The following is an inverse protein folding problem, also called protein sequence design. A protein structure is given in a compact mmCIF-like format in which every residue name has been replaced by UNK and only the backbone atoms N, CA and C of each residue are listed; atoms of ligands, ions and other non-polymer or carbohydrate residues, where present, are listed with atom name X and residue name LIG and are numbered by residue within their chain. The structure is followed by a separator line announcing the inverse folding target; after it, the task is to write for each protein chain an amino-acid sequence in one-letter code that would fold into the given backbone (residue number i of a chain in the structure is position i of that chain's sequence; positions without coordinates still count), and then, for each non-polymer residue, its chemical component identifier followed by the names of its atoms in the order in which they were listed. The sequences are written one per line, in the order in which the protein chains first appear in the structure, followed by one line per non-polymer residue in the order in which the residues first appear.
data_IF_093399263474
#
_entry.id   IF_093399263474
#
_cell.length_a   1.000
_cell.length_b   1.000
_cell.length_c   1.000
_cell.angle_alpha   90.00
_cell.angle_beta   90.00
_cell.angle_gamma   90.00
#
_symmetry.space_group_name_H-M   'P 1'
#
loop_
_entity.id
_entity.type
_entity.pdbx_description
1 polymer ?
#
# COMPACT_ATOMS: atom_id res chain seq x y z
N UNK A 1 -18.01 -8.57 0.61
CA UNK A 1 -17.91 -8.69 -0.94
C UNK A 1 -16.64 -9.69 -1.36
N UNK A 2 -17.33 -11.03 -2.28
CA UNK A 2 -15.84 -11.35 -2.33
C UNK A 2 -14.43 -10.89 -3.48
N UNK A 3 -13.33 -10.68 -3.24
CA UNK A 3 -12.53 -10.24 -3.96
C UNK A 3 -12.42 -11.07 -5.42
N UNK A 4 -12.45 -10.00 -6.49
CA UNK A 4 -12.30 -11.16 -7.83
C UNK A 4 -10.86 -11.56 -8.18
N UNK A 5 -10.90 -12.60 -8.68
CA UNK A 5 -10.39 -13.65 -9.16
C UNK A 5 -9.66 -14.79 -7.51
N UNK A 6 -10.06 -13.92 -6.39
CA UNK A 6 -9.47 -15.03 -5.43
C UNK A 6 -9.98 -16.26 -4.95
N UNK A 7 -10.46 -17.03 -5.83
CA UNK A 7 -11.36 -18.04 -6.02
C UNK A 7 -12.48 -18.39 -4.62
N UNK A 8 -13.23 -17.48 -4.59
CA UNK A 8 -13.79 -17.48 -3.05
C UNK A 8 -13.00 -17.17 -1.57
N UNK A 9 -11.50 -16.65 -2.31
CA UNK A 9 -10.76 -16.96 -0.48
C UNK A 9 -10.88 -16.00 -0.07
N UNK A 10 -10.95 -14.53 -0.59
CA UNK A 10 -10.68 -13.12 -0.06
C UNK A 10 -11.99 -12.45 0.08
N UNK A 11 -12.48 -12.04 1.31
CA UNK A 11 -13.99 -11.84 1.62
C UNK A 11 -13.44 -10.04 1.92
N UNK A 12 -13.85 -9.17 1.08
CA UNK A 12 -13.64 -7.85 1.45
C UNK A 12 -14.82 -7.10 2.08
N UNK A 13 -14.75 -6.55 3.51
CA UNK A 13 -16.00 -6.21 4.42
C UNK A 13 -15.77 -4.78 3.74
N UNK A 14 -14.56 -4.41 4.25
CA UNK A 14 -14.60 -2.81 3.64
C UNK A 14 -12.79 -2.49 2.71
N UNK A 15 -13.20 -2.38 1.61
CA UNK A 15 -12.29 -2.37 0.78
C UNK A 15 -11.98 -0.66 0.13
N UNK A 16 -11.16 -0.27 -0.15
CA UNK A 16 -11.23 0.87 -0.73
C UNK A 16 -10.95 1.64 -2.12
N UNK A 17 -11.19 0.57 -3.11
CA UNK A 17 -11.43 0.06 -4.10
C UNK A 17 -12.88 0.07 -4.71
N UNK A 18 -13.65 -0.41 -3.75
CA UNK A 18 -14.98 -0.20 -3.50
C UNK A 18 -16.04 1.25 -3.44
N UNK A 19 -16.72 1.81 -4.29
CA UNK A 19 -16.45 2.98 -4.18
C UNK A 19 -15.69 4.25 -4.17
N UNK A 20 -14.91 3.95 -5.37
CA UNK A 20 -13.35 5.05 -4.76
C UNK A 20 -13.89 6.14 -5.73
N UNK A 21 -13.09 7.42 -5.87
CA UNK A 21 -13.44 8.48 -6.78
C UNK A 21 -13.58 7.94 -8.00
N UNK A 22 -14.23 8.16 -9.12
CA UNK A 22 -14.60 7.86 -10.54
C UNK A 22 -14.79 8.99 -10.93
N UNK A 23 -13.36 9.52 -12.35
CA UNK A 23 -13.33 10.31 -12.94
C UNK A 23 -14.62 10.38 -13.94
N UNK A 24 -15.87 11.84 -13.97
CA UNK A 24 -16.71 11.77 -14.98
C UNK A 24 -18.24 11.60 -14.15
N UNK A 25 -17.76 10.73 -12.99
CA UNK A 25 -19.36 10.39 -12.19
C UNK A 25 -19.12 10.84 -10.46
N UNK A 26 -17.66 11.14 -10.20
CA UNK A 26 -17.80 11.12 -8.49
C UNK A 26 -17.99 12.43 -8.45
N UNK A 27 -18.96 13.23 -7.58
CA UNK A 27 -19.80 14.35 -7.07
C UNK A 27 -18.37 15.09 -5.82
N UNK A 28 -17.96 16.56 -6.46
CA UNK A 28 -17.19 16.84 -4.68
C UNK A 28 -18.04 18.29 -4.80
N UNK A 29 -17.56 18.53 -3.07
CA UNK A 29 -18.49 19.40 -3.00
C UNK A 29 -17.03 20.64 -2.33
N UNK A 30 -17.48 21.59 -2.67
CA UNK A 30 -16.77 22.58 -2.23
C UNK A 30 -16.35 23.16 -0.64
N UNK A 31 -17.47 23.07 -0.37
CA UNK A 31 -17.70 23.02 1.31
C UNK A 31 -17.78 21.62 2.07
N UNK A 32 -17.92 21.35 3.03
CA UNK A 32 -17.29 20.17 3.55
C UNK A 32 -18.99 19.43 3.48
N UNK A 33 -19.15 18.36 3.37
CA UNK A 33 -20.16 17.71 2.90
C UNK A 33 -20.53 16.93 4.27
N UNK A 34 -20.88 17.89 4.97
CA UNK A 34 -20.87 16.83 6.69
C UNK A 34 -21.94 17.62 7.20
N UNK A 35 -23.32 17.07 7.45
CA UNK A 35 -23.48 15.31 7.94
C UNK A 35 -23.37 14.72 6.34
N UNK A 36 -22.91 14.00 6.21
CA UNK A 36 -22.45 13.16 5.34
C UNK A 36 -23.67 12.34 4.55
N UNK A 37 -24.39 12.04 5.15
CA UNK A 37 -25.90 11.16 4.62
C UNK A 37 -26.75 12.15 4.03
N UNK A 38 -26.96 13.78 4.68
CA UNK A 38 -27.51 15.12 3.86
C UNK A 38 -27.03 15.08 3.08
N UNK A 39 -25.74 15.18 2.47
CA UNK A 39 -25.23 16.06 1.30
C UNK A 39 -25.15 14.65 0.20
N UNK A 40 -25.90 13.68 0.39
CA UNK A 40 -26.12 12.58 -0.79
C UNK A 40 -26.32 13.44 -2.07
N UNK A 41 -25.81 12.85 -3.20
CA UNK A 41 -25.89 13.69 -4.29
C UNK A 41 -25.08 15.12 -4.29
N UNK A 42 -25.44 16.00 -3.20
CA UNK A 42 -24.57 17.49 -3.83
C UNK A 42 -23.02 17.30 -4.66
N UNK A 43 -22.64 18.27 -5.10
CA UNK A 43 -21.67 18.74 -5.06
C UNK A 43 -21.27 18.48 -6.96
N UNK A 44 -20.25 18.87 -7.52
CA UNK A 44 -20.41 19.10 -9.19
C UNK A 44 -19.26 18.26 -9.37
N UNK A 45 -19.60 17.18 -10.38
CA UNK A 45 -19.16 15.88 -10.72
C UNK A 45 -17.49 16.22 -11.81
N UNK A 46 -16.65 16.15 -11.08
CA UNK A 46 -15.03 16.03 -11.65
C UNK A 46 -14.27 15.87 -12.37
N UNK A 47 -13.94 15.71 -13.66
CA UNK A 47 -13.50 15.18 -14.78
C UNK A 47 -12.56 14.20 -15.36
N UNK A 48 -11.72 14.48 -13.74
CA UNK A 48 -10.14 14.02 -13.72
C UNK A 48 -10.11 13.55 -12.11
N UNK A 49 -9.52 12.30 -12.13
CA UNK A 49 -9.05 12.01 -10.57
C UNK A 49 -7.84 13.76 -10.06
N UNK A 50 -7.99 13.91 -8.46
CA UNK A 50 -7.05 14.90 -8.28
C UNK A 50 -5.83 14.32 -8.43
N UNK A 51 -4.14 15.29 -8.20
CA UNK A 51 -3.61 14.93 -8.90
C UNK A 51 -2.49 15.78 -8.10
N UNK A 52 -1.40 14.83 -7.25
CA UNK A 52 -0.68 16.07 -6.46
C UNK A 52 0.95 16.20 -6.78
N UNK A 53 0.95 17.21 -7.14
CA UNK A 53 2.40 17.60 -7.91
C UNK A 53 2.42 17.38 -9.38
N UNK A 54 3.89 17.50 -9.76
CA UNK A 54 4.18 17.33 -10.91
C UNK A 54 4.73 15.43 -11.71
N UNK A 55 4.45 14.65 -10.84
CA UNK A 55 4.72 13.51 -10.95
C UNK A 55 4.51 12.91 -12.55
N UNK A 56 4.86 12.59 -13.27
CA UNK A 56 4.86 11.73 -14.42
C UNK A 56 3.58 11.11 -14.32
N UNK A 57 2.90 10.93 -15.28
CA UNK A 57 1.77 9.99 -15.91
C UNK A 57 1.45 8.91 -15.32
N UNK A 58 3.09 7.98 -15.44
CA UNK A 58 3.05 6.49 -15.15
C UNK A 58 2.68 6.01 -13.65
N UNK A 59 2.68 7.66 -12.80
CA UNK A 59 2.68 7.10 -11.38
C UNK A 59 1.18 7.38 -10.77
N UNK A 60 0.38 7.78 -11.35
CA UNK A 60 -1.17 8.61 -11.23
C UNK A 60 -2.12 8.31 -12.30
N UNK A 61 -3.39 7.79 -11.54
CA UNK A 61 -4.34 7.61 -12.14
C UNK A 61 -5.08 9.11 -13.00
N UNK A 62 -5.68 9.05 -14.26
CA UNK A 62 -6.46 10.54 -14.67
C UNK A 62 -8.11 9.82 -13.88
N UNK A 63 -8.55 8.56 -13.45
CA UNK A 63 -9.64 8.13 -13.36
C UNK A 63 -9.78 7.58 -12.11
N UNK A 64 -8.79 6.84 -11.52
CA UNK A 64 -9.49 6.87 -9.94
C UNK A 64 -8.38 7.19 -9.13
N UNK A 65 -9.21 7.55 -8.00
CA UNK A 65 -8.64 7.53 -6.14
C UNK A 65 -9.43 7.02 -4.92
N UNK A 66 -8.94 6.57 -4.43
CA UNK A 66 -9.04 6.20 -2.97
C UNK A 66 -8.98 6.89 -2.22
N UNK A 67 -10.45 7.57 -1.48
CA UNK A 67 -10.94 8.59 -0.83
C UNK A 67 -10.69 8.19 0.67
N UNK A 68 -9.25 8.58 1.36
CA UNK A 68 -9.25 8.67 2.80
C UNK A 68 -10.48 9.56 3.43
N UNK A 69 -10.63 8.81 4.95
CA UNK A 69 -11.23 9.65 5.54
C UNK A 69 -10.40 10.31 6.18
N UNK A 70 -10.87 11.88 6.74
CA UNK A 70 -9.81 12.96 7.76
C UNK A 70 -10.45 12.43 9.30
N UNK A 71 -9.18 12.23 10.34
CA UNK A 71 -9.76 12.17 11.70
C UNK A 71 -8.72 13.18 12.33
N UNK A 72 -9.56 13.33 13.13
CA UNK A 72 -9.31 14.44 14.27
C UNK A 72 -8.26 13.89 15.15
N UNK A 73 -7.52 14.18 15.50
CA UNK A 73 -6.44 13.92 16.54
C UNK A 73 -6.02 14.76 17.72
N UNK A 74 -7.02 15.00 19.30
CA UNK A 74 -6.80 15.77 20.06
C UNK A 74 -5.38 15.26 20.53
N UNK A 75 -4.53 16.65 21.19
CA UNK A 75 -3.45 16.63 22.04
C UNK A 75 -3.40 15.09 23.00
N UNK A 76 -4.88 14.64 23.32
CA UNK A 76 -4.48 13.18 24.09
C UNK A 76 -4.63 11.81 23.46
N UNK A 77 -4.24 12.51 22.16
CA UNK A 77 -4.14 11.28 21.14
C UNK A 77 -5.56 10.34 21.23
N UNK A 78 -6.61 11.30 21.10
CA UNK A 78 -7.79 10.63 20.85
C UNK A 78 -7.97 11.22 19.44
N UNK A 79 -8.84 10.35 19.04
CA UNK A 79 -9.09 10.17 17.50
C UNK A 79 -10.84 10.25 17.51
N UNK A 80 -11.23 10.86 16.62
CA UNK A 80 -12.54 10.68 15.64
C UNK A 80 -12.57 10.88 14.75
N UNK A 81 -13.30 10.24 13.88
CA UNK A 81 -13.83 10.38 12.05
C UNK A 81 -14.37 11.32 12.34
N UNK A 82 -14.06 12.33 11.30
CA UNK A 82 -14.53 13.86 10.97
C UNK A 82 -15.81 13.43 9.63
N UNK A 83 -15.23 12.61 9.06
CA UNK A 83 -16.33 12.17 7.98
C UNK A 83 -16.31 10.71 7.98
N UNK A 84 -17.45 10.41 6.65
CA UNK A 84 -17.59 8.32 6.94
C UNK A 84 -16.41 7.45 6.35
N UNK A 85 -16.02 6.51 6.33
CA UNK A 85 -15.02 6.01 6.47
C UNK A 85 -16.00 4.96 5.14
N UNK A 86 -14.85 5.45 3.87
CA UNK A 86 -15.28 4.59 2.87
C UNK A 86 -16.06 3.27 2.68
N UNK A 87 -17.19 2.69 2.50
CA UNK A 87 -18.05 2.02 2.11
C UNK A 87 -17.93 1.31 3.62
N UNK A 88 -18.44 2.48 4.63
CA UNK A 88 -18.62 1.80 6.17
C UNK A 88 -19.85 2.83 6.69
N UNK A 89 -21.40 2.53 6.78
CA UNK A 89 -22.49 3.05 6.85
C UNK A 89 -22.36 3.88 8.38
N UNK A 90 -22.03 5.29 8.59
CA UNK A 90 -22.10 5.99 9.14
C UNK A 90 -22.89 5.74 10.63
N UNK A 91 -24.10 5.86 10.44
CA UNK A 91 -25.10 5.31 11.52
C UNK A 91 -25.57 4.31 11.31
N UNK A 92 -25.48 2.90 10.35
CA UNK A 92 -25.31 1.66 11.12
C UNK A 92 -24.32 1.04 11.43
N UNK A 93 -23.31 1.55 11.22
CA UNK A 93 -22.44 1.21 12.15
C UNK A 93 -21.21 1.70 13.24
N UNK A 94 -22.31 2.57 13.38
CA UNK A 94 -21.55 3.58 14.65
C UNK A 94 -20.42 2.71 15.48
N UNK A 95 -20.83 1.62 16.23
CA UNK A 95 -20.19 0.52 16.59
C UNK A 95 -19.12 0.66 16.59
N UNK A 96 -18.81 0.04 15.17
CA UNK A 96 -17.62 -0.10 14.29
C UNK A 96 -16.71 1.04 14.39
N UNK A 97 -17.42 2.37 14.03
CA UNK A 97 -16.30 3.73 14.26
C UNK A 97 -15.78 4.13 15.47
N UNK A 98 -16.58 3.71 16.52
CA UNK A 98 -16.09 3.97 18.19
C UNK A 98 -14.32 2.87 18.32
N UNK A 99 -14.89 1.54 17.61
CA UNK A 99 -13.57 0.42 17.66
C UNK A 99 -11.99 0.67 17.13
N UNK A 100 -12.82 1.43 15.56
CA UNK A 100 -11.91 1.79 14.44
C UNK A 100 -10.89 2.85 15.08
N UNK A 101 -11.52 4.01 15.79
CA UNK A 101 -10.99 5.32 16.46
C UNK A 101 -9.83 4.64 17.41
N UNK A 102 -10.67 4.28 18.46
CA UNK A 102 -9.29 3.27 19.26
C UNK A 102 -8.49 2.54 19.08
N UNK A 103 -8.52 1.71 18.14
CA UNK A 103 -7.51 1.03 17.16
C UNK A 103 -6.40 1.94 16.70
N UNK A 104 -7.08 2.64 15.75
CA UNK A 104 -6.32 4.00 14.94
C UNK A 104 -5.51 4.39 16.67
N UNK A 105 -5.86 4.83 17.25
CA UNK A 105 -5.04 5.79 18.30
C UNK A 105 -3.69 4.98 18.71
N UNK A 106 -4.09 3.10 19.11
CA UNK A 106 -2.83 2.58 19.57
C UNK A 106 -1.84 2.00 18.14
N UNK A 107 -2.12 2.57 16.59
CA UNK A 107 -1.41 2.71 15.64
C UNK A 107 -0.70 4.22 15.35
N UNK A 108 -1.30 5.15 16.60
CA UNK A 108 -0.50 6.13 15.97
C UNK A 108 1.22 6.55 15.95
N UNK A 109 1.80 6.03 17.78
CA UNK A 109 3.01 5.95 17.51
C UNK A 109 3.89 5.10 17.02
N UNK A 110 3.31 4.29 16.77
CA UNK A 110 3.99 3.16 15.67
C UNK A 110 3.97 4.07 14.10
N UNK A 111 3.06 4.84 13.75
CA UNK A 111 3.11 5.83 12.52
C UNK A 111 4.37 6.48 12.67
N UNK A 112 3.74 7.23 13.95
CA UNK A 112 4.91 8.77 13.96
C UNK A 112 6.48 8.31 14.05
N UNK A 113 7.00 7.01 14.82
CA UNK A 113 8.41 5.72 14.62
C UNK A 113 8.25 5.62 13.03
N UNK A 114 7.63 5.14 12.28
CA UNK A 114 7.91 5.03 11.49
C UNK A 114 8.18 6.11 10.23
N UNK A 115 7.26 7.09 9.91
CA UNK A 115 7.39 8.39 9.26
C UNK A 115 8.56 9.13 9.68
N UNK A 116 8.72 9.23 11.13
CA UNK A 116 10.20 9.98 11.35
C UNK A 116 11.58 9.57 10.86
N UNK A 117 11.74 8.07 11.26
CA UNK A 117 12.50 7.09 10.44
C UNK A 117 12.65 7.42 9.43
N UNK A 118 11.61 7.90 8.04
CA UNK A 118 11.17 7.86 6.62
C UNK A 118 12.18 9.82 6.26
N UNK A 119 11.79 10.47 7.25
CA UNK A 119 12.15 11.52 6.83
C UNK A 119 13.47 11.99 6.98
N UNK A 120 14.90 10.81 7.43
CA UNK A 120 15.64 10.70 7.73
C UNK A 120 16.56 9.93 6.64
N UNK A 121 15.48 9.03 5.92
CA UNK A 121 15.98 7.78 5.06
C UNK A 121 17.05 8.50 4.44
N UNK A 122 16.94 9.02 3.90
CA UNK A 122 17.92 9.74 2.55
C UNK A 122 19.18 9.90 3.09
N UNK A 123 19.41 10.34 4.25
CA UNK A 123 20.79 10.55 5.31
C UNK A 123 21.39 9.41 6.32
N UNK A 124 20.55 7.91 5.93
CA UNK A 124 20.95 6.78 6.49
C UNK A 124 22.17 6.45 6.11
N UNK A 125 23.06 6.51 6.98
CA UNK A 125 24.67 5.48 6.64
C UNK A 125 24.22 3.92 5.88
N UNK A 126 24.55 3.35 5.17
CA UNK A 126 24.27 2.08 4.54
C UNK A 126 25.60 1.34 5.18
N UNK A 127 24.50 0.17 5.70
CA UNK A 127 24.99 -0.71 6.86
C UNK A 127 26.98 -1.31 6.29
N UNK A 128 26.82 -1.53 4.86
CA UNK A 128 28.12 -1.49 4.78
C UNK A 128 28.47 -0.53 3.18
N UNK A 129 29.45 0.04 3.41
CA UNK A 129 30.52 0.85 2.85
C UNK A 129 31.46 0.14 2.30
N UNK A 130 30.98 -0.43 0.71
CA UNK A 130 32.39 -1.09 0.08
C UNK A 130 33.04 -0.05 -0.89
N UNK A 131 33.72 -0.45 -1.45
CA UNK A 131 34.69 0.10 -2.36
C UNK A 131 34.63 -1.23 -3.22
N UNK A 132 34.61 -0.81 -4.63
CA UNK A 132 34.53 -2.32 -5.24
C UNK A 132 36.13 -2.33 -5.81
N UNK A 133 36.97 -1.45 -5.72
CA UNK A 133 38.63 -2.23 -5.95
C UNK A 133 38.94 -2.39 -4.70
N UNK A 134 38.38 -2.69 -3.39
CA UNK A 134 39.27 -3.79 -2.45
C UNK A 134 38.48 -5.03 -2.08
N UNK A 135 37.71 -5.43 -3.28
CA UNK A 135 36.92 -6.49 -3.00
C UNK A 135 37.70 -7.30 -2.94
N UNK A 136 38.61 -7.41 -4.24
CA UNK A 136 39.94 -8.54 -4.48
C UNK A 136 41.49 -8.61 -4.26
N UNK A 137 42.00 -9.23 -3.65
CA UNK A 137 43.04 -9.47 -3.25
C UNK A 137 43.80 -8.61 -4.62
N UNK A 138 45.14 -8.01 -4.37
CA UNK A 138 45.88 -7.09 -4.98
C UNK A 138 46.49 -8.03 -6.10
N UNK A 139 46.55 -7.48 -7.81
CA UNK A 139 47.10 -8.39 -8.26
C UNK A 139 48.81 -8.76 -8.66
N UNK A 140 48.86 -9.96 -8.45
CA UNK A 140 50.55 -10.37 -8.78
C UNK A 140 51.54 -8.97 -9.15
N UNK A 141 52.38 -9.18 -8.64
CA UNK A 141 54.01 -7.98 -9.84
C UNK A 141 54.04 -8.87 -10.74
N UNK A 142 53.97 -8.04 -12.02
CA UNK A 142 54.46 -8.49 -13.38
C UNK A 142 56.00 -8.55 -13.66
N UNK A 143 56.48 -9.96 -13.78
CA UNK A 143 58.00 -9.86 -13.94
C UNK A 143 58.63 -8.97 -15.15
N UNK A 144 59.42 -8.42 -15.33
CA UNK A 144 60.11 -8.02 -16.95
C UNK A 144 60.00 -8.50 -18.04
N UNK A 145 60.07 -10.13 -18.17
CA UNK A 145 59.56 -11.17 -19.01
C UNK A 145 58.25 -11.42 -19.16
N UNK A 146 57.63 -11.10 -18.26
CA UNK A 146 56.10 -11.97 -18.32
C UNK A 146 55.16 -10.79 -18.99
N UNK A 147 53.97 -11.59 -19.81
CA UNK A 147 52.94 -11.05 -20.57
C UNK A 147 51.65 -10.59 -19.23
N UNK A 148 52.11 -9.35 -19.32
CA UNK A 148 51.17 -8.17 -18.58
C UNK A 148 49.51 -8.41 -18.90
N UNK A 149 49.08 -8.98 -20.31
CA UNK A 149 47.68 -9.09 -20.30
C UNK A 149 47.56 -10.75 -19.93
N UNK A 150 48.06 -11.54 -20.36
CA UNK A 150 47.80 -13.15 -19.62
C UNK A 150 48.21 -13.49 -18.18
N UNK A 151 48.50 -12.11 -17.54
CA UNK A 151 48.80 -11.80 -15.81
C UNK A 151 47.16 -11.46 -15.29
N UNK A 152 46.61 -10.66 -16.33
CA UNK A 152 45.83 -9.98 -16.13
C UNK A 152 44.38 -10.73 -16.17
N UNK A 153 44.52 -11.30 -17.95
CA UNK A 153 43.03 -11.87 -17.63
C UNK A 153 43.17 -13.32 -17.25
N UNK A 154 44.38 -13.89 -16.56
CA UNK A 154 43.86 -15.15 -15.13
C UNK A 154 43.72 -14.17 -14.15
N UNK A 155 44.27 -13.41 -13.80
CA UNK A 155 44.02 -12.80 -12.40
C UNK A 155 42.68 -12.42 -11.94
N UNK A 156 41.75 -11.93 -13.44
CA UNK A 156 40.45 -11.84 -13.17
C UNK A 156 39.31 -13.00 -13.71
N UNK A 157 39.89 -14.21 -14.51
CA UNK A 157 39.51 -15.50 -14.27
C UNK A 157 39.31 -16.10 -12.69
N UNK A 158 40.70 -16.21 -12.22
CA UNK A 158 40.86 -17.05 -11.35
C UNK A 158 40.52 -15.84 -9.76
N UNK A 159 40.33 -14.74 -10.00
CA UNK A 159 40.45 -13.81 -8.20
C UNK A 159 38.50 -14.05 -7.71
N UNK A 160 38.76 -14.14 -6.86
CA UNK A 160 37.54 -14.48 -5.23
C UNK A 160 37.62 -13.20 -4.49
N UNK A 161 36.43 -12.63 -4.27
CA UNK A 161 36.09 -11.48 -3.43
C UNK A 161 36.77 -11.99 -1.85
N UNK A 162 37.02 -10.98 -1.36
CA UNK A 162 37.64 -11.35 0.59
C UNK A 162 36.07 -11.47 1.01
N UNK A 163 36.28 -12.33 2.24
CA UNK A 163 35.50 -12.35 3.18
C UNK A 163 34.76 -11.16 3.35
N UNK A 164 33.37 -11.18 2.97
CA UNK A 164 32.70 -9.74 4.33
C UNK A 164 32.66 -10.03 5.57
N UNK A 165 33.25 -8.81 5.83
CA UNK A 165 33.35 -8.48 7.69
C UNK A 165 32.32 -7.89 7.41
N UNK A 166 30.81 -8.38 7.89
CA UNK A 166 29.55 -7.87 8.37
C UNK A 166 30.04 -6.71 9.63
N UNK A 167 29.62 -5.78 9.90
CA UNK A 167 29.13 -4.64 11.38
C UNK A 167 28.45 -5.62 12.20
N UNK A 168 28.89 -5.58 12.72
CA UNK A 168 28.34 -5.95 14.71
C UNK A 168 26.69 -4.70 14.14
N UNK A 169 25.28 -5.57 14.43
CA UNK A 169 24.41 -4.42 14.62
C UNK A 169 24.26 -3.92 15.64
N UNK A 170 23.99 -2.46 15.83
CA UNK A 170 23.84 -1.44 16.69
C UNK A 170 22.90 -1.04 16.62
N UNK A 171 21.55 -1.03 17.69
CA UNK A 171 20.15 -0.28 17.47
C UNK A 171 20.53 1.23 17.30
N UNK A 172 20.49 2.19 16.82
CA UNK A 172 19.87 3.57 17.14
C UNK A 172 19.78 3.64 18.15
N UNK A 173 19.80 4.81 18.89
CA UNK A 173 20.48 5.23 20.22
C UNK A 173 19.05 6.11 20.50
N UNK A 174 18.45 6.51 19.85
CA UNK A 174 17.51 7.66 19.40
C UNK A 174 16.26 6.98 18.59
N UNK A 175 14.95 7.18 18.62
CA UNK A 175 14.22 7.16 17.92
C UNK A 175 13.31 8.34 17.62
N UNK A 176 13.72 8.64 15.98
CA UNK A 176 13.29 9.60 15.41
C UNK A 176 11.70 9.47 15.31
N UNK A 177 11.05 10.54 15.95
CA UNK A 177 9.73 10.71 15.82
C UNK A 177 9.23 11.64 15.22
N UNK A 178 7.89 11.51 13.98
CA UNK A 178 7.16 12.60 13.59
C UNK A 178 5.94 12.95 14.23
N UNK A 179 5.71 14.10 14.67
CA UNK A 179 4.54 14.36 15.10
C UNK A 179 3.67 14.68 14.12
N UNK A 180 2.71 13.88 14.16
CA UNK A 180 1.47 13.86 13.27
C UNK A 180 0.53 14.62 13.07
N UNK A 181 0.37 15.15 14.15
CA UNK A 181 -0.27 16.37 14.45
C UNK A 181 0.24 17.78 13.86
N UNK A 182 1.60 18.16 13.74
CA UNK A 182 2.46 19.18 13.34
C UNK A 182 2.10 19.39 11.70
N UNK A 183 1.34 18.90 11.05
CA UNK A 183 0.70 19.94 9.90
C UNK A 183 -0.36 20.41 10.42
N UNK A 184 -1.16 20.40 11.71
CA UNK A 184 -2.26 21.40 12.03
C UNK A 184 -3.51 21.19 10.97
N UNK A 185 -3.59 19.99 10.37
CA UNK A 185 -4.74 19.47 9.54
C UNK A 185 -5.45 18.05 10.02
N UNK A 186 -6.44 17.33 9.82
CA UNK A 186 -6.93 15.94 10.07
C UNK A 186 -6.22 14.90 9.41
N UNK A 187 -5.88 13.80 9.98
CA UNK A 187 -5.17 12.81 9.53
C UNK A 187 -5.68 12.14 8.59
N UNK A 188 -5.05 11.74 7.75
CA UNK A 188 -5.67 11.13 6.30
C UNK A 188 -5.74 9.60 6.43
N UNK A 189 -6.59 8.59 6.61
CA UNK A 189 -6.41 7.37 6.55
C UNK A 189 -7.30 6.65 5.83
N UNK A 190 -6.81 5.72 5.11
CA UNK A 190 -7.62 4.79 4.31
C UNK A 190 -7.91 3.44 4.81
N UNK A 191 -9.33 3.08 5.05
CA UNK A 191 -9.35 2.18 6.14
C UNK A 191 -9.73 0.48 5.09
N UNK A 192 -9.11 -0.50 5.61
CA UNK A 192 -9.51 -1.85 4.65
C UNK A 192 -9.77 -2.56 5.87
N UNK A 193 -10.81 -3.73 5.68
CA UNK A 193 -10.71 -4.80 6.20
C UNK A 193 -11.11 -6.10 5.29
N UNK A 194 -10.16 -6.89 5.90
CA UNK A 194 -10.42 -8.39 4.55
C UNK A 194 -10.05 -9.40 5.15
N UNK A 195 -10.55 -10.66 4.76
CA UNK A 195 -10.71 -11.69 5.94
C UNK A 195 -9.65 -12.82 4.10
N UNK A 196 -9.45 -13.26 4.59
CA UNK A 196 -9.10 -15.27 4.35
C UNK A 196 -9.53 -16.02 4.69
N UNK A 197 -10.28 -16.66 4.04
CA UNK A 197 -11.02 -18.09 4.00
C UNK A 197 -10.93 -19.38 3.36
N UNK A 198 -10.50 -20.04 4.29
CA UNK A 198 -9.76 -21.50 3.66
C UNK A 198 -11.18 -22.47 3.89
N UNK A 199 -11.22 -23.57 2.89
CA UNK A 199 -12.22 -24.70 3.16
C UNK A 199 -11.16 -26.10 2.75
N UNK A 200 -12.25 -27.03 3.25
CA UNK A 200 -11.58 -28.78 2.57
C UNK A 200 -11.37 -28.43 1.45
N UNK A 201 -12.37 -28.26 0.64
CA UNK A 201 -12.58 -27.99 -1.03
C UNK A 201 -11.31 -27.07 -1.49
N UNK A 202 -10.86 -25.70 -0.84
CA UNK A 202 -10.10 -24.98 -1.24
C UNK A 202 -9.01 -24.84 -0.45
N UNK A 203 -8.26 -25.72 0.36
CA UNK A 203 -7.82 -25.67 1.65
C UNK A 203 -6.29 -24.55 1.43
N UNK A 204 -5.74 -24.17 -0.05
CA UNK A 204 -4.50 -23.57 0.08
C UNK A 204 -4.54 -22.32 -0.42
N UNK A 205 -4.14 -20.77 0.13
CA UNK A 205 -4.16 -19.97 0.12
C UNK A 205 -2.75 -19.72 -0.98
N UNK A 206 -2.75 -19.00 -2.09
CA UNK A 206 -1.46 -19.30 -3.00
C UNK A 206 -0.40 -17.83 -2.67
N UNK A 207 -0.79 -17.15 -2.27
CA UNK A 207 -0.06 -15.60 -1.83
C UNK A 207 -0.57 -14.89 -2.57
N UNK A 208 0.26 -13.68 -2.34
CA UNK A 208 -0.38 -12.16 -2.85
C UNK A 208 0.97 -11.79 -4.01
N UNK A 209 1.17 -10.80 -4.64
CA UNK A 209 1.79 -10.36 -5.48
C UNK A 209 3.10 -9.40 -4.39
N UNK A 210 4.12 -9.07 -5.76
CA UNK A 210 4.84 -7.82 -4.66
C UNK A 210 4.12 -6.65 -5.11
N UNK A 211 3.79 -5.87 -4.19
CA UNK A 211 3.67 -4.29 -3.94
C UNK A 211 3.45 -3.28 -3.18
N UNK A 212 3.19 -2.13 -3.63
CA UNK A 212 3.08 -0.85 -2.53
C UNK A 212 1.63 -0.96 -2.54
N UNK A 213 1.16 0.04 -1.74
CA UNK A 213 -0.59 0.52 -1.60
C UNK A 213 -0.30 1.85 -2.31
N UNK A 214 -1.55 1.88 -2.75
CA UNK A 214 -2.01 2.87 -4.04
C UNK A 214 -0.82 3.28 -5.25
N UNK A 215 -1.30 4.52 -5.35
CA UNK A 215 -0.44 5.14 -6.57
C UNK A 215 -0.49 6.55 -6.20
N UNK A 216 0.42 7.32 -6.84
CA UNK A 216 0.10 8.79 -6.09
C UNK A 216 -0.72 9.90 -6.33
N UNK A 217 -1.86 8.99 -6.82
CA UNK A 217 -3.10 9.61 -6.02
C UNK A 217 -3.75 9.52 -4.58
N UNK A 218 -2.93 8.74 -4.19
CA UNK A 218 -3.63 8.38 -2.73
C UNK A 218 -2.53 8.86 -2.01
N UNK A 219 -1.24 8.91 -1.92
CA UNK A 219 -0.07 9.75 -1.42
C UNK A 219 0.65 8.93 0.21
N UNK A 220 0.14 7.53 -0.11
CA UNK A 220 0.30 6.96 1.25
C UNK A 220 1.48 6.81 1.81
N UNK A 221 2.37 7.17 2.43
CA UNK A 221 3.32 7.09 3.57
C UNK A 221 3.75 5.72 4.09
N UNK A 222 2.80 5.09 4.81
CA UNK A 222 2.90 4.04 6.01
C UNK A 222 1.77 3.03 5.49
N UNK A 223 2.05 2.04 5.91
CA UNK A 223 0.73 0.93 6.48
C UNK A 223 0.86 0.46 7.61
N UNK A 224 0.05 0.31 8.54
CA UNK A 224 -0.52 -0.21 9.32
C UNK A 224 -1.16 -1.53 9.41
N UNK A 225 -0.96 -2.48 9.36
CA UNK A 225 -1.67 -3.81 9.40
C UNK A 225 -2.04 -4.61 10.97
N UNK A 226 -3.40 -4.94 11.43
CA UNK A 226 -3.62 -5.55 12.43
C UNK A 226 -4.22 -6.94 11.97
N UNK A 227 -3.59 -8.32 12.47
CA UNK A 227 -4.23 -9.84 12.53
C UNK A 227 -4.84 -9.71 13.88
N UNK A 228 -6.30 -9.36 13.69
CA UNK A 228 -7.00 -9.22 14.88
C UNK A 228 -7.72 -11.27 14.97
N UNK A 229 -7.65 -11.75 14.01
CA UNK A 229 -8.13 -13.56 13.68
C UNK A 229 -7.00 -14.12 13.02
N UNK A 230 -6.87 -15.37 13.65
CA UNK A 230 -5.94 -16.73 12.63
C UNK A 230 -6.02 -17.67 13.68
N UNK A 231 -7.28 -18.69 12.64
CA UNK A 231 -7.74 -19.76 12.94
C UNK A 231 -7.19 -20.63 12.08
N UNK A 232 -6.54 -22.15 12.55
CA UNK A 232 -6.91 -23.27 11.47
C UNK A 232 -5.81 -23.44 10.61
N UNK A 233 -5.03 -22.06 10.29
CA UNK A 233 -3.89 -22.14 8.88
C UNK A 233 -2.91 -22.28 9.68
N UNK A 234 -1.64 -22.81 8.43
CA UNK A 234 -0.13 -22.97 8.63
C UNK A 234 0.09 -21.43 9.03
N UNK A 235 2.08 -21.76 9.11
CA UNK A 235 2.72 -19.85 9.33
C UNK A 235 1.75 -19.49 7.99
N UNK A 236 1.81 -18.19 8.28
CA UNK A 236 1.81 -17.10 7.21
C UNK A 236 2.46 -15.74 7.82
N UNK A 237 3.05 -15.16 6.85
CA UNK A 237 4.39 -14.28 6.83
C UNK A 237 3.56 -13.25 5.48
N UNK A 238 4.63 -11.97 6.07
CA UNK A 238 4.55 -11.03 5.18
C UNK A 238 5.68 -10.54 4.85
N UNK A 239 6.37 -10.97 3.62
CA UNK A 239 7.69 -10.92 3.12
C UNK A 239 8.39 -9.27 2.45
N UNK A 240 8.90 -8.62 2.44
CA UNK A 240 9.82 -7.30 2.23
C UNK A 240 10.38 -7.37 1.23
N UNK A 241 11.04 -6.25 0.37
CA UNK A 241 11.62 -5.83 -0.41
C UNK A 241 12.12 -4.82 -1.02
N UNK A 242 12.92 -3.84 -0.84
CA UNK A 242 12.99 -2.63 -1.27
C UNK A 242 13.98 -2.58 -2.58
N UNK A 243 13.69 -1.27 -3.38
CA UNK A 243 14.70 -1.36 -4.88
C UNK A 243 15.45 -0.54 -3.81
N UNK A 244 16.79 -0.58 -4.29
CA UNK A 244 18.06 -0.07 -4.18
C UNK A 244 18.55 0.32 -5.73
N UNK A 245 19.75 1.35 -5.50
CA UNK A 245 19.99 2.02 -6.39
C UNK A 245 21.54 1.18 -6.95
N UNK A 246 21.66 1.72 -8.10
CA UNK A 246 23.09 0.61 -8.81
C UNK A 246 24.29 0.99 -7.98
N UNK A 247 25.18 -0.19 -7.32
CA UNK A 247 26.19 0.06 -6.41
C UNK A 247 26.94 0.28 -7.69
N UNK A 248 28.38 1.40 -7.06
CA UNK A 248 29.42 1.19 -7.60
C UNK A 248 29.69 -0.20 -7.93
N UNK A 249 30.89 -0.71 -9.60
CA UNK A 249 31.36 -2.18 -9.16
C UNK A 249 32.32 -1.32 -10.32
N UNK A 250 33.51 -2.28 -9.95
CA UNK A 250 34.74 -2.89 -11.38
C UNK A 250 33.62 -3.16 -12.67
N UNK A 251 33.97 -2.52 -13.98
CA UNK A 251 33.88 -3.49 -15.15
C UNK A 251 33.53 -4.90 -15.31
N UNK A 252 32.83 -5.11 -15.65
CA UNK A 252 31.90 -6.91 -15.79
C UNK A 252 32.54 -7.45 -14.66
N UNK A 253 32.01 -7.22 -13.18
CA UNK A 253 32.50 -7.98 -12.00
C UNK A 253 31.64 -8.34 -11.34
N UNK A 254 30.63 -9.47 -12.14
CA UNK A 254 29.88 -10.40 -11.83
C UNK A 254 29.66 -10.89 -10.33
N UNK A 255 30.77 -11.45 -10.04
CA UNK A 255 31.32 -12.14 -8.86
C UNK A 255 31.32 -10.98 -7.61
N UNK A 256 32.03 -10.33 -7.73
CA UNK A 256 32.32 -9.26 -6.86
C UNK A 256 30.33 -8.01 -6.39
N UNK A 257 29.62 -8.24 -6.78
CA UNK A 257 28.58 -7.70 -7.01
C UNK A 257 27.97 -8.35 -6.44
N UNK A 258 28.02 -9.78 -6.99
CA UNK A 258 26.89 -10.83 -6.13
C UNK A 258 27.36 -11.16 -4.73
N UNK A 259 28.63 -11.57 -4.49
CA UNK A 259 29.39 -11.36 -3.44
C UNK A 259 28.53 -10.33 -2.22
N UNK A 260 28.63 -8.98 -2.48
CA UNK A 260 29.03 -7.78 -1.83
C UNK A 260 27.41 -7.44 -1.55
N UNK A 261 26.57 -7.68 -2.40
CA UNK A 261 25.13 -6.86 -2.69
C UNK A 261 24.26 -7.89 -2.50
N UNK A 262 24.25 -9.30 -3.22
CA UNK A 262 23.15 -10.10 -3.75
C UNK A 262 22.43 -9.84 -4.90
N UNK A 263 23.45 -9.22 -5.49
CA UNK A 263 22.71 -8.71 -6.63
C UNK A 263 23.35 -9.21 -7.83
N UNK A 264 22.44 -9.99 -9.17
CA UNK A 264 22.89 -10.42 -9.74
C UNK A 264 22.82 -9.63 -11.54
N UNK A 265 23.79 -9.73 -12.31
CA UNK A 265 23.79 -9.10 -14.12
C UNK A 265 22.44 -9.04 -14.53
N UNK A 266 21.60 -8.39 -15.13
CA UNK A 266 20.57 -8.40 -15.71
C UNK A 266 19.45 -8.70 -14.50
N UNK A 267 19.51 -8.91 -13.19
CA UNK A 267 19.20 -9.14 -12.71
C UNK A 267 18.10 -7.73 -12.14
N UNK A 268 17.11 -7.77 -10.97
CA UNK A 268 16.49 -6.84 -10.76
C UNK A 268 17.50 -5.95 -9.22
N UNK A 269 16.89 -4.81 -9.64
CA UNK A 269 17.75 -4.00 -8.46
C UNK A 269 17.33 -4.09 -7.40
N UNK A 270 16.97 -5.03 -6.82
CA UNK A 270 16.28 -5.04 -5.32
C UNK A 270 16.65 -5.55 -4.03
N UNK A 271 16.52 -5.46 -2.98
CA UNK A 271 16.99 -6.23 -2.01
C UNK A 271 15.92 -6.93 -1.17
N UNK A 272 16.08 -7.93 -1.14
CA UNK A 272 14.79 -9.18 -0.17
C UNK A 272 15.54 -9.06 1.73
N UNK A 273 14.39 -7.91 2.20
CA UNK A 273 14.40 -7.52 3.40
C UNK A 273 13.91 -8.76 4.66
N UNK A 274 14.31 -10.00 3.96
CA UNK A 274 13.16 -11.15 4.58
C UNK A 274 11.96 -10.61 5.14
N UNK A 275 10.77 -11.31 6.15
CA UNK A 275 9.74 -11.51 6.52
C UNK A 275 9.15 -11.42 7.54
N UNK A 276 8.42 -11.24 7.85
CA UNK A 276 7.56 -11.47 9.67
C UNK A 276 6.67 -12.39 9.47
N UNK A 277 6.83 -12.97 10.71
CA UNK A 277 5.64 -13.78 10.56
C UNK A 277 4.08 -13.16 11.00
N UNK A 278 3.13 -13.57 10.72
CA UNK A 278 1.76 -12.81 10.86
C UNK A 278 0.74 -13.58 11.76
N UNK A 279 1.16 -13.44 12.76
CA UNK A 279 0.19 -14.21 13.67
C UNK A 279 -0.69 -13.76 14.40
N UNK A 280 -1.47 -13.92 15.40
CA UNK A 280 -2.75 -13.63 15.37
C UNK A 280 -2.23 -12.03 17.02
N UNK A 281 -3.38 -11.34 16.60
CA UNK A 281 -3.47 -10.36 17.70
C UNK A 281 -2.06 -9.36 17.16
N UNK A 282 -0.94 -9.17 16.37
CA UNK A 282 0.34 -8.57 15.89
C UNK A 282 -0.67 -7.10 15.25
N UNK A 283 0.25 -6.10 15.60
CA UNK A 283 0.12 -4.97 15.53
C UNK A 283 1.70 -5.12 14.20
N UNK A 284 1.71 -4.42 12.79
CA UNK A 284 2.79 -3.97 12.34
C UNK A 284 2.51 -2.50 11.49
N UNK A 285 3.59 -1.72 11.51
CA UNK A 285 3.58 -0.54 10.68
C UNK A 285 4.63 -0.38 10.01
N UNK A 286 4.63 -0.42 8.63
CA UNK A 286 6.12 -0.14 7.86
C UNK A 286 5.85 1.14 6.50
N UNK A 287 7.08 1.92 6.33
CA UNK A 287 6.83 2.84 5.13
C UNK A 287 6.05 1.96 3.72
N UNK A 288 5.78 2.88 3.05
CA UNK A 288 5.07 2.64 2.14
C UNK A 288 6.36 2.17 0.37
N UNK A 289 7.59 2.67 1.16
CA UNK A 289 8.57 2.28 0.36
C UNK A 289 8.95 0.67 -0.09
N UNK A 290 8.56 0.11 1.11
CA UNK A 290 8.68 -1.09 0.86
C UNK A 290 7.71 -2.06 -0.18
N UNK A 291 7.88 -2.66 -1.15
CA UNK A 291 7.42 -3.73 -1.53
C UNK A 291 7.28 -4.96 -0.70
N UNK A 292 5.69 -5.01 -0.41
CA UNK A 292 5.46 -6.89 0.54
C UNK A 292 4.55 -7.57 -0.27
N UNK A 293 4.70 -8.51 0.19
CA UNK A 293 3.80 -9.82 -0.89
C UNK A 293 3.38 -11.17 0.92
N UNK A 294 2.33 -11.24 0.57
CA UNK A 294 1.60 -12.35 1.40
C UNK A 294 2.41 -13.36 1.43
N UNK A 295 2.76 -14.68 2.20
CA UNK A 295 3.60 -15.90 1.50
C UNK A 295 1.77 -16.63 1.43
N UNK A 296 2.42 -17.71 0.05
CA UNK A 296 1.55 -19.00 0.67
C UNK A 296 1.33 -19.48 2.08
N UNK A 297 -0.27 -19.91 1.97
CA UNK A 297 -0.26 -20.69 3.77
C UNK A 297 -1.51 -21.63 3.27
N UNK A 298 -1.69 -22.47 4.34
CA UNK A 298 -2.43 -23.71 3.95
C UNK A 298 -3.48 -24.11 5.63
N UNK A 299 -4.45 -25.02 5.15
CA UNK A 299 -5.27 -25.17 6.28
C UNK A 299 -4.61 -26.39 7.68
N UNK A 300 -4.14 -26.24 8.62
CA UNK A 300 -3.57 -27.02 9.47
C UNK A 300 -4.66 -28.35 9.62
N UNK A 301 -5.87 -28.43 9.74
CA UNK A 301 -6.51 -29.36 9.89
C UNK A 301 -7.38 -29.31 8.56
N UNK A 302 -6.75 -30.16 7.17
CA UNK A 302 -7.40 -29.87 6.32
C UNK A 302 -8.67 -30.42 6.34
N UNK A 303 -9.56 -31.09 7.28
CA UNK A 303 -10.90 -31.44 7.64
C UNK A 303 -11.49 -30.26 8.47
N UNK A 304 -11.22 -29.19 8.65
CA UNK A 304 -11.98 -27.61 9.17
C UNK A 304 -11.96 -26.76 8.11
N UNK A 305 -12.38 -25.69 8.03
CA UNK A 305 -12.61 -24.25 7.67
C UNK A 305 -11.13 -23.75 8.31
N UNK A 306 -10.67 -22.66 8.09
CA UNK A 306 -9.43 -21.91 8.88
C UNK A 306 -9.83 -20.69 7.97
N UNK A 307 -9.42 -19.60 8.73
CA UNK A 307 -9.15 -18.33 8.57
C UNK A 307 -8.39 -17.21 8.73
N UNK A 308 -8.14 -16.21 8.14
CA UNK A 308 -7.08 -15.34 8.47
C UNK A 308 -7.86 -13.82 8.38
N UNK A 309 -7.76 -13.00 9.37
CA UNK A 309 -8.66 -11.41 9.63
C UNK A 309 -8.16 -10.89 9.45
N UNK A 310 -7.50 -9.19 9.09
CA UNK A 310 -7.19 -7.89 9.18
C UNK A 310 -7.61 -7.10 8.49
N UNK A 311 -7.53 -5.70 9.87
CA UNK A 311 -7.72 -4.37 9.62
C UNK A 311 -6.49 -4.01 9.17
N UNK A 312 -6.53 -2.69 8.26
CA UNK A 312 -5.93 -2.01 7.32
C UNK A 312 -5.95 -0.39 7.71
N UNK A 313 -4.75 0.12 7.94
CA UNK A 313 -4.52 1.39 8.19
C UNK A 313 -3.59 1.78 6.99
N UNK A 314 -4.04 3.02 5.52
CA UNK A 314 -2.79 3.28 4.90
C UNK A 314 -2.85 4.96 5.30
N UNK A 315 -1.53 5.25 5.71
CA UNK A 315 -1.76 6.55 6.12
C UNK A 315 -1.35 7.66 5.01
N UNK A 316 -1.98 7.82 4.83
CA UNK A 316 -1.70 9.35 3.85
C UNK A 316 -0.65 10.49 4.01
N UNK A 317 0.41 10.95 3.59
CA UNK A 317 0.98 12.01 3.81
C UNK A 317 0.56 13.71 4.97
N UNK A 318 0.97 13.12 5.87
CA UNK A 318 -0.12 14.38 6.62
C UNK A 318 0.58 15.98 5.97
N UNK A 319 1.41 16.22 5.37
CA UNK A 319 2.12 17.22 4.52
C UNK A 319 1.31 17.77 3.45
N UNK A 320 0.64 16.70 3.27
CA UNK A 320 0.16 16.69 1.54
C UNK A 320 -1.03 16.06 1.38
N UNK A 321 -2.32 16.25 1.97
CA UNK A 321 -3.20 15.42 1.86
C UNK A 321 -4.22 15.93 0.78
N UNK A 322 -4.63 14.34 0.46
CA UNK A 322 -5.51 14.54 -0.67
C UNK A 322 -6.88 14.85 -0.57
N UNK A 323 -7.54 14.55 -1.68
CA UNK A 323 -9.02 14.74 -1.75
C UNK A 323 -10.17 13.84 -0.92
N UNK A 324 -10.31 14.13 0.33
CA UNK A 324 -11.26 13.10 0.97
C UNK A 324 -12.90 13.06 1.02
N UNK A 325 -13.49 12.01 1.93
CA UNK A 325 -14.85 11.69 2.37
C UNK A 325 -15.17 13.24 2.85
N UNK A 326 -14.60 14.07 3.33
CA UNK A 326 -15.07 15.50 4.04
C UNK A 326 -15.49 16.24 2.57
N UNK A 327 -15.11 15.83 1.32
CA UNK A 327 -15.50 16.42 0.47
C UNK A 327 -16.16 15.94 -0.75
N UNK A 328 -16.26 14.15 -0.43
CA UNK A 328 -17.16 13.68 -1.16
C UNK A 328 -17.96 13.35 -0.42
N UNK A 329 -19.39 13.11 -0.68
CA UNK A 329 -20.26 12.86 -0.16
C UNK A 329 -20.74 11.37 -0.53
N UNK A 330 -21.24 10.52 0.45
CA UNK A 330 -21.56 9.17 -0.14
C UNK A 330 -22.13 8.90 -1.43
N UNK A 331 -21.81 8.19 -1.93
CA UNK A 331 -21.69 7.39 -3.47
C UNK A 331 -22.61 6.69 -3.25
N UNK A 332 -23.01 5.68 -2.27
CA UNK A 332 -23.86 5.00 -2.35
C UNK A 332 -25.31 4.46 -2.20
N UNK A 333 -25.64 4.19 -3.55
CA UNK A 333 -27.53 4.72 -3.49
C UNK A 333 -28.26 4.29 -2.69
N UNK A 334 -27.71 3.23 -2.28
CA UNK A 334 -28.56 2.14 -1.03
C UNK A 334 -28.27 3.12 0.19
N UNK A 335 -27.68 3.87 0.36
CA UNK A 335 -27.47 5.25 1.52
C UNK A 335 -28.43 6.28 1.51
N UNK A 336 -29.35 6.33 0.26
CA UNK A 336 -30.04 7.30 0.37
C UNK A 336 -31.37 6.86 1.09
N UNK A 337 -31.34 7.60 2.05
CA UNK A 337 -32.92 7.17 2.82
C UNK A 337 -33.94 7.04 2.63
N UNK A 338 -34.59 5.59 2.90
CA UNK A 338 -35.69 5.46 2.36
C UNK A 338 -36.74 6.38 2.93
N UNK A 339 -36.20 7.18 4.04
CA UNK A 339 -37.17 8.34 4.14
C UNK A 339 -37.31 9.60 3.35
N UNK A 340 -36.12 9.87 2.15
CA UNK A 340 -36.55 10.60 1.08
C UNK A 340 -37.49 10.05 0.17
N UNK A 341 -37.30 9.09 -0.12
CA UNK A 341 -38.36 8.15 -1.22
C UNK A 341 -40.24 8.32 -0.72
N UNK A 342 -39.79 7.97 0.89
CA UNK A 342 -41.27 7.69 1.52
C UNK A 342 -41.43 9.00 1.97
N UNK A 343 -40.73 10.30 2.02
CA UNK A 343 -41.38 11.81 2.29
C UNK A 343 -42.14 12.15 0.54
N UNK A 344 -41.48 11.97 -0.36
CA UNK A 344 -41.77 12.37 -1.28
C UNK A 344 -43.05 11.42 -1.73
N UNK A 345 -42.84 10.00 -1.81
CA UNK A 345 -43.99 9.32 -2.22
C UNK A 345 -45.33 9.81 -1.01
N UNK A 346 -45.10 10.24 -0.28
CA UNK A 346 -46.38 11.15 1.11
C UNK A 346 -46.83 12.25 0.15
N UNK A 347 -46.48 12.70 -0.59
CA UNK A 347 -46.69 13.83 -1.13
C UNK A 347 -46.85 14.11 -2.49
N UNK A 348 -46.88 12.64 -3.12
CA UNK A 348 -46.86 12.96 -4.81
C UNK A 348 -47.62 11.41 -5.08
N UNK A 349 -48.56 11.34 -6.51
CA UNK A 349 -48.81 10.17 -6.94
C UNK A 349 -47.83 9.65 -7.17
N UNK A 350 -48.01 7.94 -7.15
CA UNK A 350 -46.68 6.79 -7.42
C UNK A 350 -46.14 6.91 -8.83
N UNK A 351 -47.16 7.55 -9.64
CA UNK A 351 -46.58 7.95 -11.12
C UNK A 351 -45.45 8.94 -11.45
N UNK A 352 -46.06 10.01 -10.37
CA UNK A 352 -44.55 11.46 -10.09
C UNK A 352 -43.82 10.88 -9.39
N UNK A 353 -44.08 10.22 -8.61
CA UNK A 353 -42.55 9.42 -7.90
C UNK A 353 -41.64 8.82 -8.41
N UNK A 354 -42.06 7.74 -9.77
CA UNK A 354 -41.48 6.99 -10.60
C UNK A 354 -40.69 8.05 -11.28
N UNK A 355 -41.50 8.82 -12.10
CA UNK A 355 -40.81 9.55 -12.83
C UNK A 355 -39.39 10.60 -12.27
N UNK A 356 -40.10 10.72 -11.33
CA UNK A 356 -38.77 11.99 -10.09
C UNK A 356 -37.70 10.84 -10.08
N UNK A 357 -37.99 9.50 -9.63
CA UNK A 357 -37.18 8.73 -9.19
C UNK A 357 -36.03 8.20 -10.51
N UNK A 358 -36.61 8.13 -11.51
CA UNK A 358 -36.18 8.10 -13.19
C UNK A 358 -35.17 9.55 -13.03
N UNK A 359 -35.71 10.51 -12.68
CA UNK A 359 -34.39 11.46 -13.25
C UNK A 359 -33.67 11.88 -12.55
N UNK A 360 -33.54 11.41 -10.95
CA UNK A 360 -32.38 11.83 -10.22
C UNK A 360 -31.50 11.14 -10.71
N UNK A 361 -30.17 12.12 -10.79
CA UNK A 361 -29.27 11.60 -10.87
C UNK A 361 -28.71 11.08 -9.91
N UNK A 362 -28.88 9.98 -9.48
CA UNK A 362 -28.96 9.35 -8.18
C UNK A 362 -27.20 8.85 -7.76
N UNK A 363 -26.54 8.86 -6.52
CA UNK A 363 -25.51 8.38 -6.25
C UNK A 363 -25.08 6.60 -7.25
N UNK A 364 -23.90 5.98 -6.47
CA UNK A 364 -23.49 4.86 -7.62
C UNK A 364 -24.11 3.34 -6.97
N UNK A 365 -24.39 2.56 -8.16
CA UNK A 365 -25.15 1.59 -7.51
C UNK A 365 -24.29 0.53 -6.94
N UNK A 366 -24.61 -0.67 -6.27
CA UNK A 366 -23.49 -1.66 -5.68
C UNK A 366 -22.62 -1.82 -7.40
N UNK A 367 -23.51 -2.38 -8.36
CA UNK A 367 -23.59 -3.26 -9.10
C UNK A 367 -22.37 -2.56 -10.09
N UNK A 368 -22.75 -1.10 -10.02
CA UNK A 368 -21.88 0.41 -11.17
C UNK A 368 -20.21 0.41 -10.31
N UNK A 369 -20.57 0.09 -8.85
CA UNK A 369 -19.37 0.16 -7.86
C UNK A 369 -18.55 -1.08 -8.52
N UNK A 370 -19.35 -2.25 -8.35
CA UNK A 370 -18.32 -3.16 -8.88
C UNK A 370 -17.70 -2.88 -9.78
N UNK A 371 -18.80 -2.72 -11.26
CA UNK A 371 -17.70 -2.70 -12.67
C UNK A 371 -16.39 -1.81 -12.50
N UNK A 372 -16.32 -0.47 -11.73
CA UNK A 372 -15.58 0.28 -11.40
C UNK A 372 -14.21 -0.18 -11.02
N UNK A 373 -14.82 -1.17 -9.84
CA UNK A 373 -13.62 -1.25 -9.09
C UNK A 373 -13.03 -2.69 -10.10
N UNK A 374 -13.68 -3.74 -10.94
CA UNK A 374 -12.76 -4.36 -11.77
C UNK A 374 -11.97 -3.52 -13.14
N UNK A 375 -12.51 -2.33 -13.45
CA UNK A 375 -11.95 -1.31 -14.08
C UNK A 375 -10.36 -0.78 -13.34
N UNK A 376 -10.64 -0.35 -12.26
CA UNK A 376 -9.93 -0.15 -11.36
C UNK A 376 -8.60 -1.29 -11.19
N UNK A 377 -9.50 -2.60 -10.56
CA UNK A 377 -8.16 -3.55 -10.39
C UNK A 377 -7.58 -3.81 -11.61
N UNK A 378 -8.04 -3.69 -12.83
CA UNK A 378 -7.14 -3.99 -14.08
C UNK A 378 -6.56 -2.68 -14.54
N UNK A 379 -6.35 -1.90 -14.07
CA UNK A 379 -5.53 -0.61 -14.38
C UNK A 379 -4.27 -0.55 -13.17
N UNK A 380 -4.57 -1.05 -12.00
CA UNK A 380 -3.73 -1.05 -11.20
C UNK A 380 -2.43 -2.49 -11.40
N UNK A 381 -3.43 -3.54 -12.07
CA UNK A 381 -2.33 -4.96 -12.32
C UNK A 381 -1.46 -4.50 -13.54
N UNK A 382 -1.84 -3.40 -14.52
CA UNK A 382 -0.98 -2.88 -15.73
C UNK A 382 0.28 -1.96 -14.73
N UNK A 383 -0.25 -1.12 -14.12
CA UNK A 383 0.57 0.07 -13.32
C UNK A 383 1.47 -1.04 -12.35
N UNK A 384 1.29 -1.77 -11.34
CA UNK A 384 1.94 -2.62 -10.86
C UNK A 384 3.07 -3.59 -11.83
N UNK A 385 2.75 -3.89 -12.59
CA UNK A 385 3.46 -4.80 -13.44
C UNK A 385 4.64 -3.50 -14.29
N UNK A 386 4.24 -2.66 -14.55
CA UNK A 386 5.07 -1.53 -14.87
C UNK A 386 5.85 -0.80 -14.07
N UNK A 387 5.27 -0.50 -13.26
CA UNK A 387 6.32 0.07 -11.55
C UNK A 387 7.26 -1.36 -11.16
N UNK A 388 6.73 -2.75 -11.49
CA UNK A 388 8.02 -3.80 -11.40
C UNK A 388 8.69 -3.66 -12.64
N UNK A 389 8.29 -3.72 -13.69
CA UNK A 389 9.53 -3.74 -14.46
C UNK A 389 10.34 -2.55 -14.68
N UNK A 390 10.19 -1.54 -14.70
CA UNK A 390 11.04 0.12 -14.83
C UNK A 390 11.19 0.31 -13.93
N UNK A 391 10.31 0.60 -12.77
CA UNK A 391 11.06 1.15 -10.95
C UNK A 391 11.60 -0.09 -10.64
N UNK A 392 10.79 -0.41 -9.75
CA UNK A 392 11.20 -1.49 -8.47
C UNK A 392 12.30 -3.09 -9.08
N UNK A 393 12.08 -3.44 -10.04
CA UNK A 393 12.61 -4.69 -10.87
C UNK A 393 13.29 -4.20 -11.99
N UNK A 394 13.95 -3.23 -12.21
CA UNK A 394 14.54 -2.81 -13.06
C UNK A 394 15.84 -3.33 -13.62
N UNK A 395 15.93 -4.17 -14.68
CA UNK A 395 17.46 -4.97 -15.02
C UNK A 395 18.60 -3.84 -15.24
N UNK A 396 19.55 -3.98 -14.30
CA UNK A 396 20.84 -3.26 -14.55
C UNK A 396 21.96 -4.33 -14.83
N UNK A 397 22.88 -3.71 -15.87
CA UNK A 397 24.04 -4.56 -16.79
C UNK A 397 25.10 -3.76 -16.40
N UNK A 398 25.44 -4.96 -15.87
CA UNK A 398 27.38 -5.20 -15.82
C UNK A 398 28.26 -4.58 -16.92
N UNK A 399 27.47 -4.76 -18.47
CA UNK A 399 28.48 -4.24 -19.36
C UNK A 399 28.67 -2.76 -19.72
N UNK A 400 29.36 -2.36 -20.62
CA UNK A 400 29.65 -0.93 -21.35
C UNK A 400 28.54 0.07 -20.97
N UNK A 401 29.41 1.21 -20.02
CA UNK A 401 28.20 2.72 -19.90
C UNK A 401 28.90 3.72 -20.81
#
# INVERSE_FOLDING_TARGET
DWHPGSNRQVLDLVHPSLFPFVAGRTRVTKEEAIPALESLGSGEVMKKAPISGTLSKMYYSDKFQWLPTDFEVSSEGKVKAKSYINNLHPEEHEDMYLVLEEILEKFLPMFEDVVGEMEHFENKEKRLDADPYDWYPPMPEVGEDEDEDEIWDKYHEERVPKPLEIPEFKPPTEILKYDLTKAGKPLQVIVKLANIELTPENPKYEGGTWHVEGMANENIVASGIYYYHSDNISESRLNFRIQVQEPGYEQSDDKGVEHMYDLVNDGPLVQYLDGVVTKQDRCLVFPNIYQHQVQPFTLQDATKPGSRKILVFFLVNPEEPTLSTTNVPPQQKEWASEDYMQVVAKRLPPELVHEIDVLVDWPMEMEEAKKHREELMKERKFFVKTMQEDVFARPFSLCEH
#
